data_IF_504659422908
#
_entry.id   IF_504659422908
#
_cell.length_a   1.000
_cell.length_b   1.000
_cell.length_c   1.000
_cell.angle_alpha   90.00
_cell.angle_beta   90.00
_cell.angle_gamma   90.00
#
_symmetry.space_group_name_H-M   'P 1'
#
loop_
_entity.id
_entity.type
_entity.pdbx_description
1 polymer ?
#
# COMPACT_ATOMS: atom_id res chain seq x y z
N UNK A 1 -9.29 -1.57 -0.42
CA UNK A 1 -10.05 -2.74 -1.32
C UNK A 1 -10.60 -3.60 -0.59
N UNK A 2 -11.97 -4.33 -1.00
CA UNK A 2 -12.12 -5.38 -0.09
C UNK A 2 -13.00 -6.61 -1.24
N UNK A 3 -12.23 -7.53 -0.84
CA UNK A 3 -12.46 -8.49 -1.50
C UNK A 3 -10.66 -8.77 -3.04
N UNK A 4 -11.20 -9.29 -3.90
CA UNK A 4 -9.94 -9.27 -5.14
C UNK A 4 -10.04 -8.00 -5.82
N UNK A 5 -8.85 -7.43 -6.45
CA UNK A 5 -8.25 -6.94 -7.25
C UNK A 5 -7.40 -5.55 -6.70
N UNK A 6 -6.96 -5.31 -8.21
CA UNK A 6 -5.51 -4.56 -7.96
C UNK A 6 -5.76 -3.34 -8.42
N UNK A 7 -5.08 -2.51 -7.58
CA UNK A 7 -4.64 -1.19 -7.71
C UNK A 7 -3.23 -0.69 -8.26
N UNK A 8 -3.00 0.00 -9.66
CA UNK A 8 -1.76 1.01 -10.30
C UNK A 8 -1.92 2.21 -9.98
N UNK A 9 -1.81 2.82 -9.44
CA UNK A 9 -1.60 3.95 -8.56
C UNK A 9 -0.35 4.66 -8.88
N UNK A 10 0.91 3.86 -9.42
CA UNK A 10 2.00 4.49 -9.48
C UNK A 10 2.33 5.88 -10.08
N UNK A 11 1.55 6.10 -10.99
CA UNK A 11 1.52 7.43 -11.69
C UNK A 11 0.67 8.82 -11.08
N UNK A 12 0.19 8.52 -9.59
CA UNK A 12 -0.75 9.51 -9.03
C UNK A 12 0.04 9.68 -7.92
N UNK A 13 1.45 10.61 -8.15
CA UNK A 13 2.48 11.41 -7.34
C UNK A 13 1.30 11.91 -5.83
N UNK A 14 1.59 11.33 -5.15
CA UNK A 14 0.55 12.29 -3.67
C UNK A 14 1.75 12.45 -2.77
N UNK A 15 1.41 13.57 -1.87
CA UNK A 15 2.51 13.71 -0.57
C UNK A 15 1.87 12.38 0.56
N UNK A 16 0.74 12.57 1.21
CA UNK A 16 0.23 11.85 1.91
C UNK A 16 -0.73 10.60 1.15
N UNK A 17 -0.36 9.08 1.47
CA UNK A 17 -1.04 8.31 0.64
C UNK A 17 -1.69 7.05 2.25
N UNK A 18 -2.78 6.57 2.68
CA UNK A 18 -3.59 6.01 2.60
C UNK A 18 -4.30 4.76 2.19
N UNK A 19 -3.58 3.61 2.29
CA UNK A 19 -4.33 2.33 2.02
C UNK A 19 -4.70 1.41 2.48
N UNK A 20 -5.77 1.12 2.55
CA UNK A 20 -6.35 -0.35 3.34
C UNK A 20 -6.76 -1.20 2.10
N UNK A 21 -5.86 -2.65 2.43
CA UNK A 21 -6.34 -3.99 1.55
C UNK A 21 -6.98 -4.74 2.59
N UNK A 22 -8.23 -5.16 2.26
CA UNK A 22 -8.88 -6.18 3.41
C UNK A 22 -9.33 -7.39 2.25
N UNK A 23 -8.86 -8.64 2.04
CA UNK A 23 -8.75 -9.24 1.09
C UNK A 23 -7.45 -9.83 0.39
N UNK A 24 -7.31 -9.89 -0.80
CA UNK A 24 -6.39 -10.71 -2.00
C UNK A 24 -5.86 -9.95 -2.66
N UNK A 25 -5.95 -8.64 -2.93
CA UNK A 25 -5.62 -7.66 -3.78
C UNK A 25 -4.30 -6.96 -3.60
N UNK A 26 -3.81 -6.43 -4.62
CA UNK A 26 -2.52 -6.00 -4.75
C UNK A 26 -2.53 -4.06 -4.92
N UNK A 27 -1.97 -3.28 -4.14
CA UNK A 27 -1.15 -1.97 -4.38
C UNK A 27 0.10 -1.44 -4.98
N UNK A 28 0.26 -0.97 -6.28
CA UNK A 28 0.99 -0.54 -6.16
C UNK A 28 0.86 1.33 -5.77
N UNK A 29 1.44 2.21 -5.09
CA UNK A 29 1.75 3.74 -5.03
C UNK A 29 3.07 4.47 -4.77
N UNK A 30 2.70 4.97 -4.68
CA UNK A 30 3.60 6.63 -4.92
C UNK A 30 3.42 7.58 -3.56
N UNK A 31 4.38 8.05 -2.61
CA UNK A 31 3.99 8.98 -2.09
C UNK A 31 5.83 9.49 -1.54
N UNK A 32 5.88 10.84 -1.53
CA UNK A 32 6.84 11.75 -1.17
C UNK A 32 6.80 11.91 0.12
N UNK A 33 5.77 12.22 1.06
CA UNK A 33 6.33 12.55 2.53
C UNK A 33 5.10 11.66 3.07
N UNK A 34 4.38 10.62 3.57
CA UNK A 34 4.21 10.39 4.17
C UNK A 34 3.33 8.73 3.72
N UNK A 35 3.35 7.60 4.54
CA UNK A 35 2.84 6.74 3.91
C UNK A 35 1.92 5.83 5.35
N UNK A 36 0.29 5.54 5.10
CA UNK A 36 -0.28 4.88 6.46
C UNK A 36 -0.94 3.50 5.52
N UNK A 37 -0.41 2.59 5.16
CA UNK A 37 -0.33 1.08 4.18
C UNK A 37 -1.15 -0.22 5.59
N UNK A 38 -2.13 -0.55 5.41
CA UNK A 38 -2.57 -1.60 5.87
C UNK A 38 -3.16 -2.80 5.03
N UNK A 39 -2.66 -4.24 5.48
CA UNK A 39 -3.20 -5.28 4.69
C UNK A 39 -3.99 -6.35 5.77
N UNK A 40 -5.05 -6.65 5.48
CA UNK A 40 -5.80 -7.67 6.51
C UNK A 40 -6.17 -8.59 5.02
N UNK A 41 -5.13 -9.78 5.29
CA UNK A 41 -5.26 -10.87 4.40
C UNK A 41 -4.31 -11.40 3.59
N UNK A 42 -4.29 -11.22 2.70
CA UNK A 42 -2.91 -11.98 1.38
C UNK A 42 -2.55 -11.41 0.46
N UNK A 43 -2.76 -10.05 0.48
CA UNK A 43 -2.60 -9.09 -0.88
C UNK A 43 -1.25 -8.50 -0.12
N UNK A 44 -0.68 -7.77 -0.82
CA UNK A 44 0.27 -6.86 -1.15
C UNK A 44 0.55 -5.60 -1.31
N UNK A 45 1.21 -4.89 -1.07
CA UNK A 45 1.33 -2.98 -1.23
C UNK A 45 2.84 -2.87 -1.39
N UNK A 46 3.01 -2.45 -2.72
CA UNK A 46 4.25 -2.24 -3.16
C UNK A 46 4.26 -0.70 -3.24
N UNK A 47 5.29 0.18 -2.42
CA UNK A 47 5.28 1.47 -2.44
C UNK A 47 6.43 2.24 -2.99
N UNK A 48 6.34 3.40 -3.97
CA UNK A 48 7.93 4.03 -4.88
C UNK A 48 7.52 5.36 -3.83
N UNK A 49 8.96 5.96 -4.12
CA UNK A 49 9.09 7.57 -3.58
C UNK A 49 10.03 7.20 -2.02
N UNK A 50 9.99 8.80 -1.14
CA UNK A 50 10.98 8.61 -0.18
C UNK A 50 10.25 8.86 0.76
N UNK A 51 8.98 8.57 1.27
CA UNK A 51 8.85 9.02 2.24
C UNK A 51 8.94 9.21 3.65
N UNK A 52 9.29 10.51 4.49
CA UNK A 52 9.92 10.74 5.66
C UNK A 52 8.68 9.90 6.80
N UNK A 53 7.62 9.23 6.33
CA UNK A 53 6.88 8.81 7.82
C UNK A 53 6.64 7.59 6.83
N UNK A 54 6.37 5.93 7.84
CA UNK A 54 6.12 4.94 6.96
C UNK A 54 5.32 4.53 7.99
N UNK A 55 4.43 4.24 8.56
CA UNK A 55 3.66 3.25 8.99
C UNK A 55 2.77 1.99 8.39
N UNK A 56 2.95 0.90 8.50
CA UNK A 56 2.50 -0.34 7.86
C UNK A 56 2.26 -1.66 8.48
N UNK A 57 0.98 -1.80 8.66
CA UNK A 57 0.80 -3.01 9.10
C UNK A 57 0.08 -4.04 8.49
N UNK A 58 0.35 -5.70 8.82
CA UNK A 58 0.17 -6.59 8.10
C UNK A 58 -0.57 -7.56 9.17
N UNK A 59 -1.97 -7.82 8.78
CA UNK A 59 -2.72 -8.80 9.34
C UNK A 59 -3.22 -10.40 8.63
N UNK A 60 -2.41 -11.24 8.07
CA UNK A 60 -2.48 -12.09 7.41
C UNK A 60 -1.64 -12.60 6.84
N UNK A 61 -1.14 -12.97 5.81
CA UNK A 61 0.16 -13.47 4.92
C UNK A 61 0.25 -12.98 4.09
N UNK A 62 -0.19 -11.62 3.57
CA UNK A 62 0.61 -10.81 2.07
C UNK A 62 1.90 -9.81 3.13
N UNK A 63 2.52 -9.11 1.94
CA UNK A 63 3.49 -8.10 2.29
C UNK A 63 3.33 -6.53 2.10
N UNK A 64 4.13 -5.91 2.42
CA UNK A 64 4.35 -4.28 2.40
C UNK A 64 5.75 -4.12 2.01
N UNK A 65 6.12 -3.64 0.86
CA UNK A 65 7.30 -3.63 0.51
C UNK A 65 7.56 -2.21 -0.23
N UNK A 66 9.01 -1.61 0.22
CA UNK A 66 9.20 -0.78 -0.74
C UNK A 66 9.76 -1.00 -1.76
N UNK A 67 9.88 -0.19 -3.00
CA UNK A 67 10.38 -0.65 -4.49
C UNK A 67 11.61 -0.06 -4.33
#
# INVERSE_FOLDING_TARGET
VSGSGDLSLQNLQADHVNVTINGSGDADIWSNQSISAQVNGSGDIVYTGNPEKVDTQVNGSGDITKR
#
